data_IF_737727093704
#
_entry.id   IF_737727093704
#
_cell.length_a   1.000
_cell.length_b   1.000
_cell.length_c   1.000
_cell.angle_alpha   90.00
_cell.angle_beta   90.00
_cell.angle_gamma   90.00
#
_symmetry.space_group_name_H-M   'P 1'
#
loop_
_entity.id
_entity.type
_entity.pdbx_description
1 polymer ?
#
# COMPACT_ATOMS: atom_id res chain seq x y z
N UNK A 1 -8.89 14.21 18.16
CA UNK A 1 -7.76 13.34 17.83
C UNK A 1 -7.73 13.32 16.43
N UNK A 2 -6.69 12.98 15.44
CA UNK A 2 -6.78 12.62 13.95
C UNK A 2 -6.49 10.65 14.36
N UNK A 3 -7.65 10.18 13.53
CA UNK A 3 -7.27 8.28 13.64
C UNK A 3 -6.32 8.33 12.96
N UNK A 4 -6.03 7.07 13.19
CA UNK A 4 -5.03 5.76 12.99
C UNK A 4 -5.94 5.54 11.51
N UNK A 5 -5.13 5.79 10.36
CA UNK A 5 -5.29 5.21 8.98
C UNK A 5 -4.74 3.60 9.02
N UNK A 6 -5.95 2.51 9.06
CA UNK A 6 -5.70 0.97 9.21
C UNK A 6 -4.71 1.10 8.14
N UNK A 7 -4.61 1.01 7.09
CA UNK A 7 -3.62 0.96 5.70
C UNK A 7 -2.08 1.29 5.82
N UNK A 8 -2.20 2.16 6.83
CA UNK A 8 -0.62 2.11 7.61
C UNK A 8 -0.37 1.59 8.97
N UNK A 9 -0.67 0.51 8.84
CA UNK A 9 -0.51 -0.70 9.90
C UNK A 9 -0.50 -1.96 9.12
N UNK A 10 0.83 -2.36 9.62
CA UNK A 10 1.40 -3.69 9.53
C UNK A 10 0.28 -4.74 10.48
N UNK A 11 0.23 -6.34 10.22
CA UNK A 11 -0.08 -6.91 11.35
C UNK A 11 0.19 -6.80 12.75
N UNK A 12 1.66 -6.84 12.96
CA UNK A 12 2.23 -6.36 14.05
C UNK A 12 1.78 -5.08 14.74
N UNK A 13 1.49 -4.00 13.91
CA UNK A 13 1.37 -2.86 14.38
C UNK A 13 0.08 -2.95 15.09
N UNK A 14 -0.83 -3.24 13.79
CA UNK A 14 -2.44 -3.29 14.09
C UNK A 14 -2.88 -4.44 15.84
N UNK A 15 -2.11 -5.51 15.52
CA UNK A 15 -2.39 -6.34 17.14
C UNK A 15 -1.76 -5.40 18.04
N UNK A 16 -0.51 -4.18 17.95
CA UNK A 16 0.00 -3.98 19.26
C UNK A 16 -0.98 -2.52 19.75
N UNK A 17 -1.63 -1.77 18.71
CA UNK A 17 -2.47 -0.84 18.25
C UNK A 17 -3.79 -1.18 19.27
N UNK A 18 -4.19 -2.28 19.11
CA UNK A 18 -6.00 -2.88 19.11
C UNK A 18 -5.46 -2.93 21.22
N UNK A 19 -4.15 -3.37 21.62
CA UNK A 19 -3.77 -3.57 22.79
C UNK A 19 -3.96 -2.51 23.46
N UNK A 20 -2.96 -1.73 23.29
CA UNK A 20 -2.51 -0.46 23.74
C UNK A 20 -3.37 1.18 23.40
N UNK A 21 -4.06 0.94 22.48
CA UNK A 21 -5.54 2.11 22.01
C UNK A 21 -7.12 2.00 22.41
N UNK A 22 -6.85 0.06 21.98
CA UNK A 22 -8.37 -0.42 22.07
C UNK A 22 -8.54 -0.49 23.47
N UNK A 23 -7.40 -1.31 23.92
CA UNK A 23 -7.10 -2.20 25.35
C UNK A 23 -8.34 -3.79 25.31
N UNK A 24 -7.69 -4.20 23.69
CA UNK A 24 -8.28 -5.49 23.97
C UNK A 24 -7.03 -6.33 24.37
N UNK A 25 -7.68 -7.45 25.55
CA UNK A 25 -6.90 -8.66 25.61
C UNK A 25 -5.61 -9.40 25.07
N UNK A 26 -4.53 -9.04 25.28
CA UNK A 26 -3.65 -9.82 24.29
C UNK A 26 -3.48 -11.14 24.03
N UNK A 27 -4.19 -11.77 24.49
CA UNK A 27 -4.33 -13.01 24.24
C UNK A 27 -5.40 -13.41 22.95
N UNK A 28 -6.42 -12.03 22.84
CA UNK A 28 -7.58 -12.06 21.81
C UNK A 28 -6.76 -10.91 20.78
N UNK A 29 -5.55 -10.08 20.91
CA UNK A 29 -5.35 -9.20 20.12
C UNK A 29 -5.09 -9.70 19.00
N UNK A 30 -4.52 -10.98 18.79
CA UNK A 30 -4.20 -11.85 17.56
C UNK A 30 -5.06 -11.80 16.80
N UNK A 31 -6.18 -12.55 17.50
CA UNK A 31 -7.21 -13.17 16.49
C UNK A 31 -7.95 -11.59 16.16
N UNK A 32 -8.33 -10.80 16.64
CA UNK A 32 -8.92 -9.58 16.56
C UNK A 32 -8.32 -8.73 15.36
N UNK A 33 -6.88 -8.85 14.94
CA UNK A 33 -6.39 -8.72 14.12
C UNK A 33 -6.65 -9.51 12.71
N UNK A 34 -6.67 -10.87 12.93
CA UNK A 34 -6.63 -11.21 11.86
C UNK A 34 -8.25 -11.16 11.34
N UNK A 35 -8.83 -11.01 11.99
CA UNK A 35 -10.45 -10.55 11.58
C UNK A 35 -10.34 -9.63 10.89
N UNK A 36 -9.84 -8.28 11.05
CA UNK A 36 -9.89 -6.90 10.83
C UNK A 36 -8.86 -7.02 9.56
N UNK A 37 -8.19 -7.83 9.23
CA UNK A 37 -7.52 -7.86 8.19
C UNK A 37 -7.64 -8.93 7.06
N UNK A 38 -8.46 -10.09 7.34
CA UNK A 38 -9.39 -10.66 6.57
C UNK A 38 -10.79 -9.90 5.94
N UNK A 39 -11.14 -8.78 7.11
CA UNK A 39 -12.13 -8.44 6.34
C UNK A 39 -12.12 -6.80 5.76
N UNK A 40 -11.14 -6.52 6.03
CA UNK A 40 -10.38 -5.41 4.83
C UNK A 40 -9.98 -5.40 3.40
N UNK A 41 -9.01 -6.47 3.61
CA UNK A 41 -8.22 -6.94 2.70
C UNK A 41 -8.55 -7.92 1.60
N UNK A 42 -9.39 -8.90 2.09
CA UNK A 42 -10.20 -10.02 1.46
C UNK A 42 -11.75 -9.76 0.96
N UNK A 43 -11.68 -9.33 1.92
CA UNK A 43 -14.09 -8.90 2.00
C UNK A 43 -14.28 -7.59 1.86
N UNK A 44 -13.15 -6.56 1.78
CA UNK A 44 -13.39 -5.14 1.26
C UNK A 44 -14.15 -4.75 1.84
N UNK A 45 -14.49 -4.45 3.03
CA UNK A 45 -15.65 -3.64 3.96
C UNK A 45 -15.56 -2.45 3.92
N UNK A 46 -16.40 -1.31 3.71
CA UNK A 46 -16.04 0.29 3.76
C UNK A 46 -16.62 0.50 4.87
N UNK A 47 -17.04 0.18 5.77
CA UNK A 47 -17.17 0.12 7.85
C UNK A 47 -16.95 -0.91 8.44
N UNK A 48 -15.82 -0.49 9.38
CA UNK A 48 -16.34 -1.48 10.77
C UNK A 48 -17.41 -1.54 11.45
N UNK A 49 -18.36 -1.32 10.59
CA UNK A 49 -19.87 -1.76 10.92
C UNK A 49 -20.05 -2.93 10.43
N UNK A 50 -19.66 -2.85 9.69
CA UNK A 50 -19.79 -4.65 8.42
C UNK A 50 -18.83 -5.68 9.46
N UNK A 51 -17.75 -5.44 10.19
CA UNK A 51 -17.54 -6.57 11.13
C UNK A 51 -18.11 -7.38 12.33
N UNK A 52 -19.11 -7.87 12.18
CA UNK A 52 -20.51 -8.69 12.60
C UNK A 52 -20.03 -9.29 14.02
N UNK A 53 -18.68 -9.93 13.78
CA UNK A 53 -18.09 -10.75 14.24
C UNK A 53 -17.39 -9.79 16.08
N UNK A 54 -17.99 -8.94 15.76
CA UNK A 54 -16.98 -7.70 17.10
C UNK A 54 -19.07 -7.36 17.72
N UNK A 55 -18.51 -6.93 19.01
CA UNK A 55 -19.70 -6.26 19.60
C UNK A 55 -20.12 -4.77 19.10
N UNK A 56 -21.15 -4.29 19.30
CA UNK A 56 -21.09 -2.64 18.60
C UNK A 56 -20.40 -2.23 19.41
N UNK A 57 -20.27 -2.00 20.71
CA UNK A 57 -19.20 -1.25 21.66
C UNK A 57 -17.77 -1.54 20.95
N UNK A 58 -17.16 -2.66 20.74
CA UNK A 58 -16.25 -2.75 20.22
C UNK A 58 -16.49 -1.80 18.84
N UNK A 59 -16.80 -2.39 18.25
CA UNK A 59 -16.88 -1.45 16.74
C UNK A 59 -16.85 0.22 16.65
N UNK A 60 -17.60 0.99 17.69
CA UNK A 60 -17.44 1.95 18.24
C UNK A 60 -16.43 2.63 18.52
N UNK A 61 -16.14 1.99 19.44
CA UNK A 61 -14.55 1.98 19.86
C UNK A 61 -13.13 2.26 18.94
N UNK A 62 -13.60 1.16 17.97
CA UNK A 62 -12.59 1.10 16.64
C UNK A 62 -12.75 2.09 15.73
N UNK A 63 -14.01 2.91 15.19
CA UNK A 63 -14.69 3.40 14.35
C UNK A 63 -14.04 5.17 15.04
N UNK A 64 -13.70 5.02 16.30
CA UNK A 64 -13.36 6.53 17.08
C UNK A 64 -11.68 6.30 16.68
N UNK A 65 -10.85 5.18 16.84
CA UNK A 65 -9.06 5.60 16.73
C UNK A 65 -8.53 4.70 15.31
N UNK A 66 -9.54 4.46 14.39
CA UNK A 66 -8.86 4.23 13.35
C UNK A 66 -9.97 4.80 12.08
N UNK A 67 -9.31 4.75 10.98
CA UNK A 67 -10.07 5.23 9.28
C UNK A 67 -9.99 4.46 8.46
N UNK A 68 -10.71 3.66 7.46
CA UNK A 68 -10.26 3.19 5.97
C UNK A 68 -10.48 4.22 5.32
N UNK A 69 -10.15 5.16 5.73
CA UNK A 69 -9.50 6.42 4.72
C UNK A 69 -8.76 6.43 3.19
N UNK A 70 -8.76 6.31 2.22
CA UNK A 70 -7.84 6.36 1.14
C UNK A 70 -8.10 7.76 0.10
N UNK A 71 -6.71 7.58 -0.24
CA UNK A 71 -7.12 8.64 -1.67
C UNK A 71 -8.30 8.40 -2.18
N UNK A 72 -8.50 9.69 -3.32
CA UNK A 72 -9.35 9.85 -4.17
C UNK A 72 -8.93 9.69 -5.72
N UNK A 73 -9.86 8.91 -6.56
CA UNK A 73 -9.27 8.83 -7.94
C UNK A 73 -10.14 10.22 -8.60
N UNK A 74 -9.19 10.75 -8.84
CA UNK A 74 -9.49 12.33 -9.94
C UNK A 74 -9.39 12.40 -11.24
N UNK A 75 -8.49 11.49 -11.32
CA UNK A 75 -8.82 11.18 -13.15
C UNK A 75 -8.13 9.50 -13.68
N UNK A 76 -8.67 9.18 -14.47
CA UNK A 76 -8.54 8.30 -14.95
C UNK A 76 -8.18 8.18 -16.52
N UNK A 77 -6.60 7.84 -17.37
CA UNK A 77 -6.71 7.55 -18.82
C UNK A 77 -6.92 6.15 -19.04
N UNK A 78 -6.83 5.79 -20.28
CA UNK A 78 -6.84 4.64 -20.98
C UNK A 78 -6.31 4.57 -21.96
N UNK A 79 -5.22 3.86 -22.69
CA UNK A 79 -4.55 3.64 -23.19
C UNK A 79 -5.16 2.84 -24.23
N UNK A 80 -4.72 2.69 -25.69
CA UNK A 80 -4.65 1.95 -26.99
C UNK A 80 -4.43 0.20 -26.50
N UNK A 81 -3.80 0.14 -25.63
CA UNK A 81 -3.16 -1.41 -25.23
C UNK A 81 -3.82 -1.80 -23.70
N UNK A 82 -4.76 -1.06 -23.75
CA UNK A 82 -5.37 -1.52 -21.97
C UNK A 82 -4.91 -0.81 -20.87
N UNK A 83 -3.88 -0.74 -21.00
CA UNK A 83 -3.37 0.50 -19.52
C UNK A 83 -3.73 1.04 -19.24
N UNK A 84 -4.31 1.39 -18.06
CA UNK A 84 -5.62 2.27 -17.23
C UNK A 84 -3.72 2.84 -16.52
N UNK A 85 -4.22 4.18 -16.13
CA UNK A 85 -3.53 5.28 -15.34
C UNK A 85 -4.14 5.68 -14.38
N UNK A 86 -4.08 5.97 -12.96
CA UNK A 86 -5.05 6.78 -12.15
C UNK A 86 -4.33 7.91 -11.61
N UNK A 87 -4.72 8.64 -11.44
CA UNK A 87 -4.39 10.07 -10.86
C UNK A 87 -5.29 10.25 -9.58
N UNK A 88 -4.35 9.91 -8.41
CA UNK A 88 -4.21 9.84 -6.95
C UNK A 88 -5.00 11.25 -5.92
N UNK A 89 -5.82 11.53 -5.88
CA UNK A 89 -5.30 13.03 -4.69
C UNK A 89 -5.57 12.42 -3.63
N UNK A 90 -4.41 12.68 -2.88
CA UNK A 90 -4.14 12.93 -1.52
C UNK A 90 -4.52 13.82 -0.08
N UNK A 91 -4.98 13.13 0.72
CA UNK A 91 -5.19 14.24 1.69
C UNK A 91 -4.75 15.37 1.95
N UNK A 92 -3.51 15.71 1.97
CA UNK A 92 -2.92 16.89 1.69
C UNK A 92 -3.04 17.86 0.43
N UNK A 93 -4.04 17.27 -0.44
CA UNK A 93 -4.61 17.62 -2.05
C UNK A 93 -3.07 17.47 -2.96
N UNK A 94 -2.50 17.07 -2.53
CA UNK A 94 -1.06 16.15 -4.03
C UNK A 94 -1.58 14.88 -4.68
N UNK A 95 -1.25 14.87 -5.93
CA UNK A 95 -1.29 14.14 -6.60
C UNK A 95 -0.25 13.03 -6.45
N UNK A 96 -0.48 11.65 -6.60
CA UNK A 96 0.47 10.79 -7.53
C UNK A 96 0.10 9.78 -8.66
N UNK A 97 0.02 9.69 -8.96
CA UNK A 97 -0.18 8.36 -10.30
C UNK A 97 0.05 6.80 -10.42
N UNK A 98 -0.73 6.03 -10.02
CA UNK A 98 -0.84 4.52 -10.40
C UNK A 98 -1.02 4.07 -11.19
N UNK A 99 -0.32 2.98 -12.25
CA UNK A 99 -0.67 2.46 -13.46
C UNK A 99 -1.22 0.57 -13.77
N UNK A 100 -2.23 0.59 -14.33
CA UNK A 100 -2.48 -0.93 -14.18
C UNK A 100 -1.95 -1.19 -15.85
N UNK A 101 -1.02 -2.17 -15.85
CA UNK A 101 -0.70 -2.82 -16.64
C UNK A 101 -0.84 -4.28 -17.30
N UNK A 102 -2.11 -4.62 -18.27
CA UNK A 102 -2.12 -5.62 -18.72
C UNK A 102 -1.26 -6.40 -19.46
N UNK A 103 -1.46 -7.85 -18.79
CA UNK A 103 -0.71 -8.83 -19.42
C UNK A 103 -1.75 -9.55 -20.51
N UNK A 104 -1.92 -9.33 -21.56
CA UNK A 104 -2.77 -9.40 -22.54
C UNK A 104 -2.99 -10.71 -22.84
N UNK A 105 -1.80 -11.72 -22.45
CA UNK A 105 -1.53 -13.18 -23.12
C UNK A 105 -2.68 -14.06 -21.61
N UNK A 106 -2.73 -13.06 -20.31
CA UNK A 106 -3.23 -14.32 -19.42
C UNK A 106 -4.49 -13.43 -18.82
N UNK A 107 -4.81 -12.43 -19.27
CA UNK A 107 -6.17 -11.26 -18.69
C UNK A 107 -5.89 -10.88 -17.47
N UNK A 108 -4.35 -10.81 -17.13
CA UNK A 108 -3.78 -10.17 -16.01
C UNK A 108 -3.61 -8.96 -15.65
N UNK A 109 -3.24 -8.28 -14.53
CA UNK A 109 -2.07 -7.02 -14.44
C UNK A 109 -1.30 -6.78 -13.40
N UNK A 110 -0.54 -6.40 -13.99
CA UNK A 110 0.74 -5.68 -13.13
C UNK A 110 0.09 -4.33 -12.40
N UNK A 111 0.42 -3.83 -11.17
CA UNK A 111 0.13 -2.36 -10.68
C UNK A 111 1.42 -2.47 -10.37
N UNK A 112 1.80 -0.79 -11.06
CA UNK A 112 3.29 -0.44 -10.87
C UNK A 112 2.74 0.72 -9.95
N UNK A 113 3.12 0.71 -8.31
CA UNK A 113 3.17 1.86 -7.56
C UNK A 113 4.15 3.26 -7.28
N UNK A 114 3.37 4.09 -7.17
CA UNK A 114 4.25 5.47 -6.58
C UNK A 114 4.64 5.33 -5.10
N UNK A 115 6.06 5.59 -4.26
CA UNK A 115 6.22 5.68 -2.78
C UNK A 115 6.38 6.94 -2.37
N UNK A 116 6.77 7.88 -3.29
CA UNK A 116 6.77 9.53 -3.39
C UNK A 116 5.54 10.31 -3.95
N UNK A 117 5.58 11.60 -3.41
CA UNK A 117 5.43 12.45 -3.92
C UNK A 117 6.43 13.42 -4.86
N UNK A 118 6.20 13.21 -6.28
CA UNK A 118 7.52 13.59 -6.38
C UNK A 118 8.97 12.94 -6.29
N UNK A 119 9.99 12.93 -6.46
CA UNK A 119 11.44 12.29 -6.47
C UNK A 119 12.53 13.45 -6.40
N UNK A 120 13.52 12.91 -5.36
CA UNK A 120 14.99 13.41 -5.42
C UNK A 120 15.94 12.97 -6.62
N UNK A 121 15.97 12.36 -7.50
CA UNK A 121 17.12 11.37 -7.90
C UNK A 121 16.12 12.64 -9.47
N UNK A 122 17.61 12.91 -10.17
CA UNK A 122 17.17 13.71 -11.47
C UNK A 122 18.07 12.49 -12.79
N UNK A 123 16.91 11.40 -12.50
CA UNK A 123 17.30 10.81 -13.55
C UNK A 123 16.94 11.43 -15.01
N UNK A 124 17.59 11.52 -15.93
CA UNK A 124 17.56 12.21 -17.21
C UNK A 124 16.50 11.50 -18.08
N UNK A 125 16.05 10.35 -17.65
CA UNK A 125 15.21 9.31 -18.92
C UNK A 125 13.93 9.51 -18.08
N UNK A 126 13.74 10.21 -16.68
CA UNK A 126 12.82 10.25 -15.91
C UNK A 126 11.23 10.91 -16.12
N UNK A 127 10.59 10.96 -16.64
CA UNK A 127 9.49 12.08 -16.92
C UNK A 127 9.05 12.47 -15.32
N UNK A 128 9.27 12.11 -14.38
CA UNK A 128 8.17 12.59 -12.74
C UNK A 128 10.01 13.64 -12.19
N UNK A 129 11.06 12.85 -12.95
CA UNK A 129 12.34 14.28 -12.55
C UNK A 129 12.00 15.22 -13.52
N UNK A 130 11.77 15.51 -14.65
CA UNK A 130 11.48 16.37 -15.65
C UNK A 130 11.10 17.34 -15.38
N UNK A 131 9.48 16.55 -14.48
CA UNK A 131 8.21 17.89 -14.27
C UNK A 131 8.03 18.34 -12.92
N UNK A 132 8.86 17.61 -11.68
CA UNK A 132 9.10 17.94 -10.36
C UNK A 132 10.31 17.61 -9.88
N UNK A 133 11.20 18.74 -10.31
CA UNK A 133 12.53 18.24 -9.50
C UNK A 133 12.56 18.49 -7.84
N UNK A 134 12.12 17.99 -7.43
CA UNK A 134 12.02 17.73 -5.67
C UNK A 134 11.42 17.11 -5.20
N UNK A 135 11.24 15.87 -4.54
CA UNK A 135 11.03 15.65 -3.21
C UNK A 135 9.78 16.10 -2.54
N UNK A 136 8.98 16.03 -2.49
CA UNK A 136 7.97 17.10 -1.84
C UNK A 136 7.90 15.94 -0.20
N UNK A 137 7.57 15.20 -0.20
CA UNK A 137 7.53 13.83 0.77
C UNK A 137 7.71 12.37 0.42
N UNK A 138 7.67 11.45 1.41
CA UNK A 138 7.51 9.95 0.95
C UNK A 138 5.90 9.50 1.17
N UNK A 139 5.45 8.95 0.56
CA UNK A 139 3.99 8.06 0.92
C UNK A 139 4.56 7.44 2.16
N UNK A 140 2.81 7.41 2.66
CA UNK A 140 2.94 6.48 3.99
C UNK A 140 2.34 5.49 3.24
N UNK A 141 2.72 4.27 4.21
CA UNK A 141 2.25 2.74 4.04
C UNK A 141 0.68 2.32 3.38
N UNK A 142 0.22 3.23 3.89
CA UNK A 142 -1.48 3.47 3.68
C UNK A 142 -1.81 4.18 2.13
N UNK A 143 -0.83 5.21 1.77
CA UNK A 143 -1.36 5.74 0.58
C UNK A 143 -0.63 4.94 -0.81
N UNK A 144 0.52 3.85 -0.07
CA UNK A 144 0.95 3.15 -0.92
C UNK A 144 0.15 1.60 -1.47
N UNK A 145 -0.69 1.24 -0.12
CA UNK A 145 -1.34 0.03 -0.40
C UNK A 145 -2.96 0.52 -0.74
N UNK A 146 -3.45 1.87 -0.63
CA UNK A 146 -4.76 2.29 -1.00
C UNK A 146 -4.31 2.09 -2.94
N UNK A 147 -3.05 2.85 -3.14
CA UNK A 147 -3.46 2.33 -4.88
C UNK A 147 -3.78 1.18 -5.55
N UNK A 148 -3.13 0.02 -4.88
CA UNK A 148 -3.64 -1.37 -4.87
C UNK A 148 -4.59 -1.39 -4.59
N UNK A 149 -5.81 -0.98 -3.34
CA UNK A 149 -7.30 -0.97 -3.37
C UNK A 149 -8.21 -0.42 -3.85
N UNK A 150 -7.91 0.59 -4.65
CA UNK A 150 -8.39 1.32 -5.59
C UNK A 150 -8.09 0.89 -6.69
N UNK A 151 -7.16 0.43 -7.42
CA UNK A 151 -7.38 -0.31 -8.64
C UNK A 151 -7.79 -1.34 -8.54
N UNK A 152 -8.43 -2.38 -7.29
CA UNK A 152 -9.22 -3.66 -7.16
C UNK A 152 -10.34 -3.30 -7.43
N UNK A 153 -10.53 -2.43 -6.85
CA UNK A 153 -12.17 -1.42 -6.58
C UNK A 153 -12.89 -1.06 -8.04
N UNK A 154 -11.54 -0.87 -8.98
CA UNK A 154 -12.06 -0.17 -10.40
C UNK A 154 -12.41 -1.55 -11.45
N UNK A 155 -11.41 -2.12 -11.08
CA UNK A 155 -11.47 -3.34 -12.15
C UNK A 155 -12.31 -4.55 -11.53
N UNK A 156 -13.18 -4.54 -10.44
CA UNK A 156 -13.53 -5.49 -9.69
C UNK A 156 -12.81 -6.84 -9.51
N UNK A 157 -11.58 -6.48 -8.60
CA UNK A 157 -10.70 -8.00 -8.46
C UNK A 157 -10.72 -8.50 -6.53
N UNK A 158 -12.18 -8.19 -6.51
CA UNK A 158 -12.16 -8.99 -5.21
C UNK A 158 -12.63 -10.90 -5.28
N UNK A 159 -12.62 -11.09 -5.89
CA UNK A 159 -12.99 -12.67 -5.91
C UNK A 159 -11.23 -13.90 -5.71
N UNK A 160 -11.85 -14.63 -5.94
CA UNK A 160 -10.83 -15.56 -5.25
C UNK A 160 -9.42 -15.79 -6.44
N UNK A 161 -10.17 -15.87 -8.01
CA UNK A 161 -9.01 -15.24 -9.09
C UNK A 161 -8.74 -13.94 -9.16
N UNK A 162 -7.69 -13.67 -8.46
CA UNK A 162 -7.06 -12.24 -8.49
C UNK A 162 -6.53 -11.81 -10.09
N UNK A 163 -6.64 -10.76 -10.56
CA UNK A 163 -6.36 -9.97 -11.74
C UNK A 163 -5.16 -9.48 -11.74
N UNK A 164 -5.39 -8.43 -10.62
CA UNK A 164 -4.24 -8.07 -10.37
C UNK A 164 -2.99 -9.11 -9.32
N UNK A 165 -1.83 -9.30 -10.20
CA UNK A 165 -1.11 -10.30 -9.93
C UNK A 165 0.37 -10.01 -9.42
N UNK A 166 0.76 -8.97 -9.81
CA UNK A 166 2.09 -8.79 -9.78
C UNK A 166 2.10 -7.17 -9.18
N UNK A 167 3.02 -6.79 -8.41
CA UNK A 167 3.12 -5.10 -8.05
C UNK A 167 4.40 -5.05 -8.53
N UNK A 168 5.08 -4.20 -9.13
CA UNK A 168 6.33 -3.25 -9.24
C UNK A 168 5.98 -1.83 -8.16
N UNK A 169 6.93 -1.72 -7.75
CA UNK A 169 7.53 -0.29 -6.88
C UNK A 169 8.47 0.57 -7.95
N UNK A 170 8.07 0.96 -9.17
CA UNK A 170 8.40 2.01 -10.37
C UNK A 170 7.63 3.00 -10.70
N UNK A 171 6.96 3.75 -9.60
CA UNK A 171 6.37 4.96 -10.26
C UNK A 171 6.92 6.16 -9.83
N UNK A 172 6.32 7.04 -9.23
CA UNK A 172 7.13 8.34 -8.32
C UNK A 172 8.01 7.89 -7.54
N UNK A 173 8.84 8.31 -7.24
CA UNK A 173 10.19 8.24 -6.22
C UNK A 173 11.04 7.06 -6.29
N UNK A 174 11.80 6.98 -5.15
CA UNK A 174 12.75 5.51 -5.22
C UNK A 174 12.18 4.89 -3.76
N UNK A 175 11.93 3.51 -3.82
CA UNK A 175 11.74 2.98 -2.83
C UNK A 175 12.41 2.77 -1.40
N UNK A 176 14.33 2.60 -2.13
CA UNK A 176 14.97 3.23 -0.91
C UNK A 176 15.17 4.28 -0.27
N UNK A 177 14.43 5.13 -0.70
CA UNK A 177 14.53 6.67 0.26
C UNK A 177 13.02 6.69 1.08
N UNK A 178 12.35 5.82 0.64
CA UNK A 178 11.03 5.88 1.53
C UNK A 178 10.96 3.91 2.36
N UNK A 179 12.18 3.30 2.48
CA UNK A 179 12.32 1.83 3.04
C UNK A 179 10.95 1.83 4.34
N UNK A 180 11.06 2.60 5.55
CA UNK A 180 10.24 1.93 6.21
C UNK A 180 9.39 2.07 6.10
N UNK A 181 8.52 2.62 5.51
CA UNK A 181 7.13 3.08 4.79
C UNK A 181 6.92 1.77 3.79
N UNK A 182 7.45 1.49 2.85
CA UNK A 182 7.92 0.54 1.44
C UNK A 182 7.73 -1.01 2.10
N UNK A 183 8.91 -0.89 3.68
CA UNK A 183 8.96 -2.47 4.19
C UNK A 183 7.14 -2.69 5.02
N UNK A 184 6.43 -1.88 5.44
CA UNK A 184 5.01 -2.07 6.04
C UNK A 184 4.13 -2.60 4.78
N UNK A 185 4.13 -1.50 3.81
CA UNK A 185 3.50 -1.86 2.87
C UNK A 185 3.70 -3.13 1.84
N UNK A 186 4.75 -3.85 1.86
CA UNK A 186 4.85 -5.13 1.32
C UNK A 186 4.78 -6.05 2.75
N UNK A 187 4.64 -6.14 4.04
CA UNK A 187 4.04 -6.72 4.96
C UNK A 187 2.77 -6.91 4.71
N UNK A 188 1.94 -5.72 4.21
CA UNK A 188 0.52 -6.09 3.98
C UNK A 188 0.01 -6.96 2.91
N UNK A 189 1.01 -6.47 1.69
CA UNK A 189 0.63 -7.37 0.45
C UNK A 189 1.15 -8.75 0.73
N UNK A 190 2.14 -8.95 1.46
CA UNK A 190 2.85 -10.79 1.57
C UNK A 190 1.78 -11.07 2.23
N UNK A 191 1.01 -10.19 3.29
CA UNK A 191 0.14 -11.16 4.57
C UNK A 191 -0.90 -11.76 3.83
N UNK A 192 -1.05 -13.51 4.10
CA UNK A 192 -1.89 -14.29 4.19
C UNK A 192 -3.29 -14.08 4.72
N UNK A 193 -3.60 -13.11 5.57
CA UNK A 193 -4.44 -12.53 5.73
C UNK A 193 -5.31 -10.98 5.36
N UNK A 194 -4.07 -10.41 4.53
CA UNK A 194 -4.35 -9.52 4.33
C UNK A 194 -4.54 -9.55 2.24
N UNK A 195 -3.59 -9.17 1.72
CA UNK A 195 -3.53 -9.10 0.13
C UNK A 195 -3.26 -10.63 -0.38
N UNK A 196 -1.86 -10.68 0.23
CA UNK A 196 -1.96 -12.22 0.07
C UNK A 196 -1.07 -12.58 -1.74
N UNK A 197 -0.34 -11.48 -1.89
CA UNK A 197 0.60 -12.17 -2.96
C UNK A 197 1.76 -12.51 -2.23
N UNK A 198 2.36 -13.39 -3.48
CA UNK A 198 3.28 -14.46 -3.16
C UNK A 198 4.85 -12.95 -3.30
N UNK A 199 6.06 -13.51 -2.95
CA UNK A 199 7.39 -13.02 -2.73
C UNK A 199 8.16 -12.69 -3.91
N UNK A 200 7.94 -13.23 -4.49
CA UNK A 200 8.01 -13.37 -6.11
C UNK A 200 7.33 -12.45 -7.09
N UNK A 201 6.22 -12.19 -6.65
CA UNK A 201 5.33 -11.19 -7.43
C UNK A 201 5.57 -9.55 -7.01
N UNK A 202 6.36 -9.36 -6.15
CA UNK A 202 6.57 -8.59 -5.86
C UNK A 202 7.81 -7.65 -6.32
N UNK A 203 8.35 -6.61 -6.90
CA UNK A 203 9.34 -5.87 -7.60
C UNK A 203 10.00 -4.79 -7.18
N UNK A 204 10.44 -4.67 -6.35
CA UNK A 204 11.15 -3.05 -5.65
C UNK A 204 12.68 -3.00 -6.76
N UNK A 205 12.00 -1.51 -7.19
CA UNK A 205 13.31 -0.98 -8.65
C UNK A 205 14.27 -0.03 -7.45
N UNK A 206 15.54 -0.37 -8.05
CA UNK A 206 16.31 1.14 -7.39
C UNK A 206 17.15 1.75 -8.44
N UNK A 207 17.54 2.40 -8.42
CA UNK A 207 18.72 3.31 -9.24
C UNK A 207 20.05 3.11 -8.42
N UNK A 208 20.52 2.28 -7.82
CA UNK A 208 21.61 2.43 -6.97
C UNK A 208 21.62 3.45 -6.17
N UNK A 209 20.74 4.26 -5.44
CA UNK A 209 20.95 5.07 -4.13
C UNK A 209 20.87 4.34 -3.00
N UNK A 210 22.33 4.64 -2.98
CA UNK A 210 22.82 4.13 -1.64
C UNK A 210 22.32 4.54 -0.15
N UNK A 211 21.70 3.74 0.81
CA UNK A 211 21.35 4.33 2.10
C UNK A 211 23.08 3.32 2.65
N UNK A 212 24.15 4.42 2.86
CA UNK A 212 25.27 3.73 4.04
C UNK A 212 24.44 3.06 5.02
N UNK A 213 24.28 2.16 5.46
CA UNK A 213 24.52 2.05 6.63
C UNK A 213 25.53 1.18 7.09
N UNK A 214 26.75 1.33 7.95
CA UNK A 214 27.65 0.59 8.18
C UNK A 214 28.82 -0.36 6.93
N UNK A 215 29.15 0.83 6.14
CA UNK A 215 29.76 0.30 4.91
C UNK A 215 29.08 -1.20 4.16
N UNK A 216 28.42 -1.78 4.33
CA UNK A 216 27.61 -2.52 3.78
C UNK A 216 27.08 -1.85 2.24
N UNK A 217 26.80 -3.37 0.95
CA UNK A 217 26.38 -2.42 0.05
C UNK A 217 25.02 -2.21 0.28
N UNK A 218 24.71 -1.19 0.48
CA UNK A 218 22.81 -0.63 0.19
C UNK A 218 22.08 -2.00 0.05
N UNK A 219 22.14 -2.25 -1.76
CA UNK A 219 21.29 -3.06 -2.41
C UNK A 219 21.21 -4.58 -1.62
N UNK A 220 22.08 -4.89 -0.94
CA UNK A 220 22.40 -6.31 -0.38
C UNK A 220 21.80 -5.86 1.52
N UNK A 221 21.93 -5.27 1.89
CA UNK A 221 21.33 -4.88 3.09
C UNK A 221 19.58 -4.19 2.94
N UNK A 222 18.94 -3.48 1.76
CA UNK A 222 17.93 -3.39 1.79
C UNK A 222 17.38 -4.73 1.09
N UNK A 223 17.80 -6.08 0.43
CA UNK A 223 17.46 -6.93 0.08
C UNK A 223 16.89 -7.70 0.72
N UNK A 224 17.94 -8.08 2.22
CA UNK A 224 17.40 -8.70 3.26
C UNK A 224 16.25 -7.89 4.57
N UNK A 225 16.48 -6.48 4.18
CA UNK A 225 15.47 -6.16 5.03
C UNK A 225 14.05 -6.38 4.83
N UNK A 226 13.62 -6.22 3.41
CA UNK A 226 12.84 -6.74 2.61
C UNK A 226 12.23 -8.66 2.50
N UNK A 227 12.76 -9.01 2.82
CA UNK A 227 13.13 -10.50 2.55
C UNK A 227 11.50 -10.84 4.34
#
# INVERSE_FOLDING_TARGET
>A
MEKQNFYDLNFNHLKNFLTSKVEIDSTKAKMRAQQMFNAVYKKNIKSFDELTTFSLELREKIKKLISLEKPKIVDIQKSKDGTIKFLLELKDKRNVETVLIPDKSQSRYTICLSVSVGCYLSCEFCATAQISKNLVRNLTPGEIISQIILSKDYIDDWSTQKKITNQVLMGEGSPFLNLDNVKVAIDNSKNKDGLEYGRTRITVSTVGVGIKKDDKDAIEWAAKELD
#
